data_IF_389116733376
#
_entry.id   IF_389116733376
#
_cell.length_a   1.000
_cell.length_b   1.000
_cell.length_c   1.000
_cell.angle_alpha   90.00
_cell.angle_beta   90.00
_cell.angle_gamma   90.00
#
_symmetry.space_group_name_H-M   'P 1'
#
loop_
_entity.id
_entity.type
_entity.pdbx_description
1 polymer ?
#
# COMPACT_ATOMS: atom_id res chain seq x y z
N UNK A 1 25.20 -17.57 17.72
CA UNK A 1 23.94 -17.33 16.71
C UNK A 1 22.93 -17.76 17.70
N UNK A 2 22.08 -16.89 18.06
CA UNK A 2 20.46 -17.22 18.52
C UNK A 2 19.56 -18.01 17.30
N UNK A 3 19.01 -18.63 17.59
CA UNK A 3 18.34 -19.05 16.67
C UNK A 3 17.14 -17.60 16.27
N UNK A 4 16.28 -17.15 15.04
CA UNK A 4 15.30 -16.45 14.91
C UNK A 4 14.17 -17.04 15.60
N UNK A 5 13.07 -16.06 16.68
CA UNK A 5 11.97 -16.48 17.41
C UNK A 5 11.28 -16.92 16.32
N UNK A 6 11.09 -18.37 16.25
CA UNK A 6 9.91 -19.11 15.64
C UNK A 6 8.35 -18.81 16.69
N UNK A 7 7.89 -17.41 16.39
CA UNK A 7 6.31 -17.38 17.25
C UNK A 7 5.47 -17.87 16.58
N UNK A 8 4.91 -19.07 16.99
CA UNK A 8 3.88 -20.11 16.68
C UNK A 8 2.85 -19.71 15.94
N UNK A 9 2.22 -20.65 14.53
CA UNK A 9 1.43 -19.60 13.84
C UNK A 9 0.27 -19.33 14.23
N UNK A 10 -0.26 -20.40 15.83
CA UNK A 10 -1.62 -19.51 16.29
C UNK A 10 -1.71 -18.30 17.05
N UNK A 11 -0.46 -17.72 17.59
CA UNK A 11 -0.35 -16.55 18.32
C UNK A 11 -0.88 -15.60 17.00
N UNK A 12 0.16 -15.72 15.90
CA UNK A 12 0.09 -14.85 14.74
C UNK A 12 -1.31 -14.91 14.32
N UNK A 13 -2.37 -15.58 14.24
CA UNK A 13 -3.43 -15.41 14.05
C UNK A 13 -4.15 -14.78 15.20
N UNK A 14 -4.09 -15.22 16.22
CA UNK A 14 -4.92 -14.25 17.50
C UNK A 14 -4.51 -12.78 17.59
N UNK A 15 -3.58 -12.48 17.14
CA UNK A 15 -3.37 -11.30 17.80
C UNK A 15 -3.31 -10.29 15.61
N UNK A 16 -3.33 -10.83 14.77
CA UNK A 16 -4.08 -10.67 13.62
C UNK A 16 -5.49 -9.59 13.67
N UNK A 17 -5.69 -11.05 14.81
CA UNK A 17 -7.12 -10.51 14.87
C UNK A 17 -7.89 -9.88 15.75
N UNK A 18 -6.59 -9.34 16.67
CA UNK A 18 -6.89 -8.19 17.27
C UNK A 18 -6.96 -7.26 17.02
N UNK A 19 -5.90 -7.23 15.92
CA UNK A 19 -5.99 -6.07 15.30
C UNK A 19 -6.62 -5.37 14.03
N UNK A 20 -7.11 -6.42 13.76
CA UNK A 20 -8.38 -6.43 12.55
C UNK A 20 -10.08 -5.55 13.50
N UNK A 21 -9.52 -6.01 14.75
CA UNK A 21 -11.16 -5.74 15.91
C UNK A 21 -10.78 -3.98 15.61
N UNK A 22 -9.63 -3.72 16.17
CA UNK A 22 -8.99 -2.57 16.35
C UNK A 22 -8.94 -1.42 14.76
N UNK A 23 -8.98 -1.72 13.80
CA UNK A 23 -8.88 -1.50 12.48
C UNK A 23 -9.97 0.10 12.58
N UNK A 24 -8.81 1.20 11.87
CA UNK A 24 -9.87 2.34 11.47
C UNK A 24 -10.53 1.77 10.14
N UNK A 25 -11.94 2.32 9.80
CA UNK A 25 -12.68 1.88 9.26
C UNK A 25 -12.43 3.09 8.31
N UNK A 26 -11.55 3.46 7.32
CA UNK A 26 -11.13 4.43 6.18
C UNK A 26 -11.91 3.32 4.86
N UNK A 27 -12.49 4.33 4.04
CA UNK A 27 -13.44 4.50 2.93
C UNK A 27 -12.50 5.24 2.06
N UNK A 28 -12.70 4.94 0.64
CA UNK A 28 -12.33 5.82 -0.29
C UNK A 28 -13.68 5.88 -1.50
N UNK A 29 -13.62 7.08 -2.04
CA UNK A 29 -14.76 7.77 -2.53
C UNK A 29 -14.28 7.64 -4.00
N UNK A 30 -15.25 6.61 -4.71
CA UNK A 30 -14.61 6.13 -6.02
C UNK A 30 -14.92 7.50 -7.07
N UNK A 31 -16.05 7.97 -6.90
CA UNK A 31 -16.69 9.55 -7.77
C UNK A 31 -15.58 10.83 -7.50
N UNK A 32 -15.15 11.05 -6.43
CA UNK A 32 -14.41 12.15 -5.97
C UNK A 32 -12.96 12.27 -5.43
N UNK A 33 -12.49 11.01 -5.77
CA UNK A 33 -11.44 10.41 -5.58
C UNK A 33 -10.30 10.84 -4.42
N UNK A 34 -10.89 10.67 -3.33
CA UNK A 34 -10.64 10.84 -1.94
C UNK A 34 -11.08 9.93 -0.45
N UNK A 35 -10.25 10.31 0.74
CA UNK A 35 -10.94 9.01 1.66
C UNK A 35 -11.55 9.81 2.40
N UNK A 36 -12.84 8.97 2.69
CA UNK A 36 -13.88 9.62 3.63
C UNK A 36 -14.12 8.11 4.80
N UNK A 37 -14.45 8.98 6.06
CA UNK A 37 -14.57 8.19 7.53
C UNK A 37 -15.94 7.25 7.54
N UNK A 38 -16.60 7.64 6.21
CA UNK A 38 -18.67 7.15 6.66
C UNK A 38 -18.80 6.21 5.19
N UNK A 39 -19.16 5.13 5.32
CA UNK A 39 -19.45 4.29 4.53
C UNK A 39 -20.42 4.59 3.51
N UNK A 40 -21.49 5.21 3.94
CA UNK A 40 -22.46 5.77 3.51
C UNK A 40 -22.67 6.77 3.59
N UNK A 41 -22.62 7.97 2.26
CA UNK A 41 -23.07 9.47 2.50
C UNK A 41 -23.29 9.66 1.09
N UNK A 42 -25.14 10.09 1.05
CA UNK A 42 -25.53 10.55 0.19
C UNK A 42 -25.21 9.46 -1.03
N UNK A 43 -25.72 8.46 -1.64
CA UNK A 43 -25.59 7.98 -2.88
C UNK A 43 -24.59 7.36 -3.13
N UNK A 44 -23.07 8.28 -2.84
CA UNK A 44 -22.03 8.08 -3.65
C UNK A 44 -21.57 6.37 -3.61
N UNK A 45 -20.48 5.74 -3.69
CA UNK A 45 -20.02 5.13 -3.93
C UNK A 45 -18.43 4.81 -3.05
N UNK A 46 -18.62 3.85 -2.08
CA UNK A 46 -17.62 4.13 -0.79
C UNK A 46 -16.55 3.07 -0.71
N UNK A 47 -15.63 2.36 -0.80
CA UNK A 47 -15.04 1.14 -0.76
C UNK A 47 -14.01 1.14 0.25
N UNK A 48 -14.14 0.01 0.98
CA UNK A 48 -12.97 0.15 2.02
C UNK A 48 -11.41 0.03 1.63
N UNK A 49 -10.69 0.97 2.60
CA UNK A 49 -9.27 0.74 1.75
C UNK A 49 -8.88 -0.79 2.88
N UNK A 50 -7.85 -1.74 1.89
CA UNK A 50 -7.56 -2.96 2.39
C UNK A 50 -6.49 -3.04 2.70
N UNK A 51 -6.06 -1.87 3.88
CA UNK A 51 -4.20 -2.09 3.52
C UNK A 51 -4.49 -3.35 5.46
N UNK A 52 -2.65 -3.38 5.40
CA UNK A 52 -2.50 -3.78 6.81
C UNK A 52 -3.35 -3.84 8.06
N UNK A 53 -3.84 -4.20 8.76
CA UNK A 53 -4.45 -3.95 10.28
C UNK A 53 -3.33 -3.82 11.36
N UNK A 54 -3.34 -2.40 12.00
CA UNK A 54 -4.87 -1.73 12.66
C UNK A 54 -4.76 -0.88 11.04
N UNK A 55 -5.10 -0.75 9.70
CA UNK A 55 -5.01 0.25 9.09
C UNK A 55 -5.07 1.75 9.09
N UNK A 56 -3.87 2.02 10.39
CA UNK A 56 -3.55 3.58 11.19
C UNK A 56 -2.59 4.55 9.61
N UNK A 57 -3.55 4.70 9.11
CA UNK A 57 -3.41 5.74 7.55
C UNK A 57 -2.92 7.02 8.38
N UNK A 58 -2.26 7.28 7.43
CA UNK A 58 -1.54 9.12 7.34
C UNK A 58 -1.25 9.69 5.89
N UNK A 59 -1.77 10.75 6.14
CA UNK A 59 -1.61 11.58 5.08
C UNK A 59 0.38 11.37 4.69
N UNK A 60 0.67 11.22 3.47
CA UNK A 60 2.26 11.35 3.20
C UNK A 60 2.30 13.04 3.63
N UNK A 61 3.40 13.36 3.71
CA UNK A 61 3.70 14.78 4.03
C UNK A 61 4.29 15.20 2.90
N UNK A 62 5.36 16.37 3.16
CA UNK A 62 5.74 16.84 1.80
C UNK A 62 6.95 15.75 1.36
N UNK A 63 7.72 15.60 2.46
CA UNK A 63 8.97 14.52 2.45
C UNK A 63 8.52 13.17 2.03
N UNK A 64 7.44 12.58 2.40
CA UNK A 64 6.95 11.19 2.30
C UNK A 64 6.78 11.32 0.80
N UNK A 65 5.83 12.21 0.01
CA UNK A 65 5.84 12.42 -1.02
C UNK A 65 7.29 12.40 -2.23
N UNK A 66 8.03 13.39 -2.10
CA UNK A 66 9.25 13.33 -2.71
C UNK A 66 9.97 12.21 -2.67
N UNK A 67 10.17 11.61 -1.29
CA UNK A 67 11.03 10.18 -1.49
C UNK A 67 10.31 8.79 -1.81
N UNK A 68 8.67 8.56 -2.25
CA UNK A 68 8.39 8.34 -2.80
C UNK A 68 8.20 8.17 -3.85
N UNK A 69 8.08 9.42 -4.76
CA UNK A 69 8.14 9.69 -6.22
C UNK A 69 9.66 9.69 -6.60
N UNK A 70 10.96 9.69 -5.72
CA UNK A 70 12.00 9.52 -6.50
C UNK A 70 12.40 8.06 -5.67
N UNK A 71 11.83 7.15 -5.03
CA UNK A 71 12.18 5.94 -4.94
C UNK A 71 11.52 5.23 -6.43
N UNK A 72 10.22 5.38 -7.05
CA UNK A 72 9.58 5.14 -8.42
C UNK A 72 10.31 5.10 -9.73
N UNK A 73 11.14 6.64 -9.69
CA UNK A 73 12.00 6.63 -10.50
C UNK A 73 13.38 5.52 -10.15
N UNK A 74 13.89 5.75 -8.99
CA UNK A 74 15.02 4.69 -9.24
C UNK A 74 14.63 3.21 -9.19
N UNK A 75 13.69 2.58 -8.80
CA UNK A 75 13.24 1.89 -9.06
C UNK A 75 12.88 1.36 -10.52
N UNK A 76 12.00 1.77 -11.43
CA UNK A 76 11.97 1.82 -12.62
C UNK A 76 13.15 2.12 -13.63
N UNK A 77 13.74 3.15 -13.27
CA UNK A 77 15.17 3.43 -13.72
C UNK A 77 14.26 4.27 -15.22
N UNK A 78 13.11 4.53 -15.30
CA UNK A 78 12.59 5.43 -16.43
C UNK A 78 11.53 6.25 -15.88
N UNK A 79 11.55 7.49 -16.03
CA UNK A 79 10.28 8.77 -15.67
C UNK A 79 9.23 8.29 -15.86
N UNK A 80 8.67 8.17 -17.52
CA UNK A 80 7.29 7.51 -17.73
C UNK A 80 6.48 6.64 -16.87
N UNK A 81 7.42 5.24 -16.71
CA UNK A 81 6.77 4.15 -15.48
C UNK A 81 6.27 4.89 -14.31
N UNK A 82 7.14 5.61 -13.87
CA UNK A 82 6.98 6.26 -12.52
C UNK A 82 5.75 6.78 -12.57
N UNK A 83 5.76 7.90 -13.07
CA UNK A 83 4.73 8.83 -13.41
C UNK A 83 3.37 8.12 -13.98
N UNK A 84 3.36 6.84 -14.89
CA UNK A 84 2.13 6.44 -14.88
C UNK A 84 1.57 5.65 -13.77
N UNK A 85 2.86 5.05 -13.22
CA UNK A 85 1.92 4.28 -11.73
C UNK A 85 1.74 5.53 -10.13
N UNK A 86 2.47 6.63 -10.28
CA UNK A 86 1.77 7.62 -9.59
C UNK A 86 1.65 8.61 -10.12
N UNK A 87 1.28 9.14 -10.79
CA UNK A 87 0.59 10.50 -11.44
C UNK A 87 0.93 11.67 -10.92
N UNK A 88 1.65 12.90 -11.15
CA UNK A 88 2.34 14.08 -10.94
C UNK A 88 0.72 14.60 -10.23
N UNK A 89 -0.53 14.68 -10.78
CA UNK A 89 -1.24 15.23 -10.29
C UNK A 89 -2.45 14.78 -9.07
N UNK A 90 -1.30 13.54 -8.57
CA UNK A 90 -1.72 13.10 -7.57
C UNK A 90 -1.04 13.42 -6.19
N UNK A 91 -2.46 14.29 -5.35
CA UNK A 91 -2.21 14.92 -4.02
C UNK A 91 -1.86 13.79 -2.81
N UNK A 92 -3.69 13.45 -3.21
CA UNK A 92 -3.70 12.53 -1.60
C UNK A 92 -3.03 11.11 -2.20
N UNK A 93 -1.44 10.83 -1.17
CA UNK A 93 -1.19 9.81 -1.17
C UNK A 93 -1.07 9.06 0.51
N UNK A 94 -1.54 7.98 0.92
CA UNK A 94 -1.74 7.98 2.18
C UNK A 94 -0.98 6.88 2.40
N UNK A 95 -0.40 6.60 3.28
CA UNK A 95 0.39 6.15 4.05
C UNK A 95 -0.21 4.88 5.33
N UNK A 96 0.22 3.89 5.44
CA UNK A 96 0.13 2.53 6.53
C UNK A 96 1.47 2.19 6.64
N UNK A 97 1.86 2.49 7.87
CA UNK A 97 2.64 1.35 8.71
C UNK A 97 2.46 0.29 8.94
N UNK A 98 3.89 -0.73 8.39
CA UNK A 98 3.58 -2.41 7.90
C UNK A 98 5.08 -2.89 9.06
N UNK A 99 4.30 -4.07 9.44
CA UNK A 99 5.47 -4.80 10.05
C UNK A 99 6.75 -5.32 8.89
N UNK A 100 7.63 -4.95 9.25
CA UNK A 100 8.92 -5.43 8.41
C UNK A 100 10.43 -5.20 9.48
N UNK A 101 11.57 -5.47 9.16
CA UNK A 101 13.02 -5.98 9.94
C UNK A 101 13.56 -4.27 10.11
N UNK A 102 12.70 -3.09 9.99
CA UNK A 102 13.06 -1.70 9.51
C UNK A 102 11.61 -1.17 9.59
N UNK A 103 12.07 0.60 8.96
CA UNK A 103 11.13 1.00 8.25
C UNK A 103 10.24 0.78 7.17
N UNK A 104 9.51 0.83 7.20
CA UNK A 104 8.28 0.27 6.01
C UNK A 104 6.86 0.87 5.98
N UNK A 105 6.39 1.37 4.97
CA UNK A 105 4.51 1.94 5.17
C UNK A 105 4.51 1.03 3.39
N UNK A 106 3.12 0.45 3.55
CA UNK A 106 2.67 0.50 2.55
C UNK A 106 1.87 2.29 1.88
N UNK A 107 2.10 1.83 0.33
CA UNK A 107 1.70 3.45 -0.29
C UNK A 107 0.36 3.01 -0.51
N UNK A 108 -0.93 4.19 -0.37
CA UNK A 108 -2.08 3.33 -1.30
C UNK A 108 -2.56 5.06 -1.84
N UNK A 109 -2.53 4.95 -2.74
CA UNK A 109 -3.56 5.94 -4.24
C UNK A 109 -4.32 5.31 -4.28
N UNK A 110 -5.86 6.13 -4.55
CA UNK A 110 -6.72 5.92 -5.44
C UNK A 110 -7.50 4.87 -4.00
N UNK A 111 -7.41 4.90 -3.04
CA UNK A 111 -7.57 3.77 -2.28
C UNK A 111 -7.06 2.51 -2.05
N UNK A 112 -6.39 1.99 -2.93
CA UNK A 112 -5.46 0.49 -2.91
C UNK A 112 -4.31 0.95 -3.14
N UNK A 113 -3.26 -0.37 -2.56
CA UNK A 113 -1.80 -0.52 -2.11
C UNK A 113 -1.29 -1.35 -3.58
N UNK A 114 -0.65 0.43 -3.61
CA UNK A 114 0.16 0.10 -5.02
C UNK A 114 1.83 -0.21 -4.61
N UNK A 115 1.93 -0.55 -3.23
CA UNK A 115 3.79 -1.14 -2.94
C UNK A 115 3.79 -0.40 -1.62
N UNK A 116 4.93 -1.20 -1.16
CA UNK A 116 5.73 -1.17 -0.17
C UNK A 116 6.73 -0.12 -0.51
N UNK A 117 7.00 1.06 0.51
CA UNK A 117 8.55 1.67 0.54
C UNK A 117 9.07 0.89 2.18
N UNK A 118 9.83 0.41 2.34
CA UNK A 118 11.15 0.11 3.28
C UNK A 118 12.59 0.38 3.23
N UNK A 119 13.13 0.50 4.37
CA UNK A 119 14.62 0.72 4.26
C UNK A 119 15.05 -1.19 4.11
N UNK A 120 15.82 -1.32 3.13
CA UNK A 120 16.71 -2.69 3.06
C UNK A 120 17.67 -2.37 3.82
N UNK A 121 18.17 -2.92 4.49
CA UNK A 121 19.03 -3.05 6.09
C UNK A 121 20.18 -3.81 4.66
N UNK A 122 20.29 -4.66 4.61
CA UNK A 122 21.37 -5.04 4.01
C UNK A 122 22.14 -4.04 2.59
N UNK A 123 21.47 -3.57 1.80
CA UNK A 123 21.36 -2.43 0.80
C UNK A 123 21.86 -1.06 1.75
N UNK A 124 21.44 -0.73 2.84
CA UNK A 124 21.45 0.38 3.36
C UNK A 124 20.91 1.49 2.45
N UNK A 125 20.10 1.39 2.15
CA UNK A 125 19.07 2.19 1.34
C UNK A 125 17.49 1.99 1.45
N UNK A 126 16.56 2.84 1.14
CA UNK A 126 15.26 2.91 1.28
C UNK A 126 14.68 1.98 -0.57
N UNK A 127 13.78 1.34 -0.27
CA UNK A 127 13.62 0.47 -2.13
C UNK A 127 12.21 0.50 -2.06
N UNK A 128 11.56 0.78 -3.45
CA UNK A 128 9.92 -0.03 -3.57
C UNK A 128 9.77 -1.25 -3.29
N UNK A 129 9.10 -1.79 -3.50
CA UNK A 129 8.28 -3.14 -4.02
C UNK A 129 6.71 -2.76 -3.77
N UNK A 130 6.66 -3.53 -5.39
CA UNK A 130 5.11 -2.53 -5.77
C UNK A 130 4.43 -4.58 -5.10
N UNK A 131 3.16 -4.21 -5.20
CA UNK A 131 2.05 -5.12 -4.76
C UNK A 131 0.73 -4.86 -5.33
N UNK A 132 -0.22 -6.03 -5.20
CA UNK A 132 -1.45 -6.15 -5.55
C UNK A 132 -1.86 -4.91 -7.05
N UNK A 133 -2.53 -3.70 -6.24
CA UNK A 133 -2.90 -2.75 -7.86
C UNK A 133 -1.73 -2.35 -8.51
N UNK A 134 -0.48 -2.16 -7.65
CA UNK A 134 1.06 -1.75 -8.73
C UNK A 134 1.48 -2.75 -9.31
N UNK A 135 1.09 -4.00 -8.96
CA UNK A 135 1.66 -4.89 -10.50
C UNK A 135 0.77 -5.18 -10.99
N UNK A 136 -0.34 -5.07 -11.00
CA UNK A 136 -1.86 -5.16 -11.89
C UNK A 136 -1.19 -4.10 -12.76
N UNK A 137 -0.99 -2.65 -12.43
CA UNK A 137 -0.46 -1.27 -13.28
C UNK A 137 0.43 -1.57 -14.01
N UNK A 138 1.41 -2.00 -13.47
CA UNK A 138 2.77 -2.48 -13.85
C UNK A 138 2.43 -3.40 -14.89
N UNK A 139 1.90 -4.49 -15.59
CA UNK A 139 1.31 -5.47 -16.13
C UNK A 139 0.66 -4.71 -16.70
N UNK A 140 -0.44 -4.27 -16.83
CA UNK A 140 -1.61 -3.42 -17.75
C UNK A 140 -1.00 -2.72 -18.43
N UNK A 141 -0.07 -1.80 -18.59
CA UNK A 141 0.54 -0.73 -18.93
C UNK A 141 1.26 -1.25 -19.46
N UNK A 142 2.59 -2.23 -19.16
CA UNK A 142 3.92 -2.82 -19.62
C UNK A 142 4.91 -2.04 -19.07
N UNK A 143 4.77 -1.38 -18.17
CA UNK A 143 5.90 -0.51 -17.40
C UNK A 143 6.65 -0.98 -16.61
N UNK A 144 8.02 -0.79 -16.89
CA UNK A 144 8.96 -1.19 -15.91
C UNK A 144 9.62 -2.48 -15.66
N UNK A 145 9.73 -2.77 -14.73
CA UNK A 145 10.31 -4.55 -14.45
C UNK A 145 8.51 -5.54 -14.86
N UNK A 146 8.68 -6.25 -15.50
CA UNK A 146 7.60 -7.23 -15.71
C UNK A 146 7.99 -8.83 -16.46
N UNK A 147 7.41 -9.47 -16.04
CA UNK A 147 7.47 -10.79 -17.33
C UNK A 147 5.42 -11.88 -16.91
N UNK A 148 6.03 -12.07 -18.46
CA UNK A 148 4.66 -12.63 -19.11
C UNK A 148 4.91 -14.30 -19.11
N UNK A 149 4.55 -14.87 -18.15
CA UNK A 149 4.83 -16.34 -18.58
C UNK A 149 4.15 -17.85 -18.80
N UNK A 150 4.33 -18.77 -19.62
CA UNK A 150 3.75 -19.43 -19.70
C UNK A 150 3.39 -20.96 -19.07
N UNK A 151 2.90 -20.44 -17.28
CA UNK A 151 2.77 -21.26 -16.82
C UNK A 151 0.83 -21.16 -16.47
N UNK A 152 0.81 -22.56 -15.77
CA UNK A 152 -1.17 -22.47 -15.79
C UNK A 152 -1.76 -21.86 -14.32
N UNK A 153 0.05 -21.90 -13.41
CA UNK A 153 -0.36 -20.96 -11.53
C UNK A 153 0.94 -20.45 -11.90
N UNK A 154 0.95 -19.57 -10.96
CA UNK A 154 2.15 -19.02 -9.82
C UNK A 154 2.45 -19.39 -8.89
N UNK A 155 3.50 -20.01 -8.26
CA UNK A 155 3.72 -21.02 -7.19
C UNK A 155 4.94 -20.12 -5.65
N UNK A 156 4.26 -19.70 -5.00
CA UNK A 156 5.50 -19.40 -4.01
C UNK A 156 6.63 -20.03 -4.04
N UNK A 157 7.67 -19.73 -4.24
CA UNK A 157 9.25 -20.01 -3.89
C UNK A 157 9.50 -20.87 -5.25
N UNK A 158 8.62 -21.16 -6.15
CA UNK A 158 9.13 -21.43 -7.59
C UNK A 158 9.94 -20.46 -8.40
N UNK A 159 10.76 -21.03 -8.89
CA UNK A 159 11.92 -20.53 -9.44
C UNK A 159 11.57 -20.68 -11.18
N UNK A 160 11.56 -19.02 -12.10
CA UNK A 160 10.76 -19.55 -12.91
C UNK A 160 12.37 -19.12 -14.12
N UNK A 161 11.54 -20.26 -15.12
CA UNK A 161 13.11 -20.32 -15.97
C UNK A 161 13.04 -19.64 -17.48
N UNK A 162 14.33 -19.07 -18.15
CA UNK A 162 14.09 -17.90 -19.09
C UNK A 162 12.85 -18.89 -20.13
N UNK A 163 13.00 -19.95 -20.40
CA UNK A 163 12.31 -21.03 -21.06
C UNK A 163 10.73 -21.09 -21.10
N UNK A 164 10.01 -20.63 -19.82
CA UNK A 164 8.83 -20.05 -19.29
C UNK A 164 8.37 -18.87 -19.66
N UNK A 165 9.18 -17.73 -19.73
CA UNK A 165 9.21 -16.70 -20.07
C UNK A 165 8.51 -15.95 -22.02
N UNK A 166 7.68 -15.83 -21.93
CA UNK A 166 7.13 -15.15 -23.50
C UNK A 166 7.32 -13.41 -23.28
N UNK A 167 6.78 -12.92 -22.44
CA UNK A 167 7.48 -11.11 -22.90
C UNK A 167 7.89 -10.87 -21.45
N UNK A 168 9.19 -10.08 -21.38
CA UNK A 168 9.18 -9.28 -20.13
C UNK A 168 10.28 -7.94 -20.50
N UNK A 169 10.00 -7.30 -19.30
CA UNK A 169 11.30 -6.22 -19.36
C UNK A 169 12.12 -6.81 -17.65
N UNK A 170 13.25 -7.45 -18.09
CA UNK A 170 13.90 -7.74 -16.86
C UNK A 170 15.28 -6.70 -16.35
N UNK A 171 15.04 -6.59 -15.16
CA UNK A 171 15.88 -5.71 -14.74
C UNK A 171 17.36 -6.13 -14.94
N UNK A 172 18.25 -5.71 -15.59
CA UNK A 172 19.73 -5.95 -15.37
C UNK A 172 20.02 -6.25 -14.15
N UNK A 173 19.66 -5.53 -12.97
CA UNK A 173 20.34 -5.59 -11.04
C UNK A 173 19.86 -6.66 -10.74
N UNK A 174 20.76 -8.01 -10.48
CA UNK A 174 20.14 -8.62 -9.77
C UNK A 174 19.20 -8.43 -7.91
N UNK A 175 18.10 -8.87 -7.89
CA UNK A 175 17.11 -8.72 -6.44
C UNK A 175 16.80 -7.53 -7.01
N UNK A 176 15.89 -7.27 -8.05
CA UNK A 176 15.03 -6.27 -8.63
C UNK A 176 13.91 -7.14 -8.24
N UNK A 177 12.67 -6.32 -7.77
CA UNK A 177 11.18 -6.72 -7.87
C UNK A 177 10.68 -6.66 -9.69
N UNK A 178 10.11 -8.10 -9.56
CA UNK A 178 9.48 -7.82 -10.98
C UNK A 178 8.25 -8.39 -10.56
N UNK A 179 7.41 -7.75 -11.43
CA UNK A 179 5.83 -8.22 -11.76
C UNK A 179 5.81 -9.22 -12.67
N UNK A 180 5.05 -10.32 -12.28
CA UNK A 180 4.61 -11.66 -13.04
C UNK A 180 2.93 -11.96 -13.49
N UNK A 181 2.60 -12.17 -14.50
CA UNK A 181 1.42 -13.02 -15.03
C UNK A 181 1.22 -13.75 -15.96
N UNK A 182 0.49 -14.66 -15.62
CA UNK A 182 0.43 -15.81 -16.21
C UNK A 182 -0.42 -15.52 -17.66
N UNK A 183 0.16 -16.23 -18.69
CA UNK A 183 -0.18 -15.80 -19.87
C UNK A 183 -1.93 -16.16 -20.59
N UNK A 184 -2.77 -16.81 -19.53
CA UNK A 184 -3.71 -16.57 -19.37
C UNK A 184 -4.89 -15.20 -18.62
N UNK A 185 -3.94 -14.41 -18.14
CA UNK A 185 -4.45 -13.58 -17.24
C UNK A 185 -4.46 -13.74 -16.08
N UNK A 186 -4.74 -15.02 -15.21
CA UNK A 186 -5.54 -15.24 -14.10
C UNK A 186 -4.68 -15.09 -12.89
N UNK A 187 -3.56 -15.29 -12.80
CA UNK A 187 -2.62 -15.51 -11.84
C UNK A 187 -1.53 -14.36 -11.91
N UNK A 188 -1.46 -13.25 -10.87
CA UNK A 188 -0.37 -12.36 -10.78
C UNK A 188 0.70 -12.51 -9.59
N UNK A 189 2.10 -12.10 -9.53
CA UNK A 189 2.76 -12.21 -8.81
C UNK A 189 3.85 -11.18 -8.39
N UNK A 190 4.52 -11.58 -7.69
CA UNK A 190 5.80 -10.71 -7.72
C UNK A 190 6.81 -11.46 -7.50
N UNK A 191 8.34 -11.30 -8.04
CA UNK A 191 9.41 -11.85 -8.12
C UNK A 191 10.37 -11.15 -7.90
N UNK A 192 11.61 -12.12 -7.77
CA UNK A 192 12.48 -10.77 -7.33
C UNK A 192 13.67 -11.68 -9.07
N UNK A 193 14.41 -11.01 -9.46
CA UNK A 193 15.65 -11.26 -10.58
C UNK A 193 16.12 -11.84 -9.46
N UNK A 194 16.83 -12.84 -10.22
CA UNK A 194 17.85 -14.07 -9.98
C UNK A 194 18.84 -13.79 -11.37
N UNK A 195 20.40 -14.62 -11.17
CA UNK A 195 21.14 -15.08 -12.55
C UNK A 195 20.32 -15.47 -13.62
N UNK A 196 20.64 -14.91 -14.78
CA UNK A 196 20.57 -15.93 -15.99
C UNK A 196 19.20 -15.50 -16.29
N UNK A 197 18.28 -14.43 -16.42
CA UNK A 197 16.76 -14.43 -16.59
C UNK A 197 15.77 -15.12 -16.03
N UNK A 198 16.11 -15.57 -14.60
CA UNK A 198 15.29 -16.40 -13.99
C UNK A 198 14.42 -15.45 -12.87
N UNK A 199 13.36 -15.94 -12.93
CA UNK A 199 12.91 -15.06 -11.39
C UNK A 199 12.13 -15.66 -10.15
N UNK A 200 13.02 -15.60 -8.68
CA UNK A 200 12.16 -16.37 -7.97
C UNK A 200 11.14 -15.70 -7.41
N UNK A 201 10.37 -16.49 -7.19
CA UNK A 201 8.44 -16.05 -7.08
C UNK A 201 8.53 -15.86 -5.49
N UNK A 202 7.73 -14.56 -5.20
CA UNK A 202 8.20 -14.33 -3.38
C UNK A 202 6.57 -13.91 -2.88
N UNK A 203 5.57 -13.88 -3.96
CA UNK A 203 4.19 -13.58 -3.81
C UNK A 203 3.50 -14.12 -4.65
N UNK A 204 2.48 -14.99 -4.76
CA UNK A 204 1.42 -15.17 -6.24
C UNK A 204 -0.20 -15.17 -5.45
N UNK A 205 -0.65 -14.64 -6.47
CA UNK A 205 -2.11 -14.41 -5.59
C UNK A 205 -3.20 -14.51 -7.28
N UNK A 206 -4.37 -14.68 -7.62
CA UNK A 206 -5.53 -14.94 -8.94
C UNK A 206 -5.68 -13.62 -8.69
N UNK A 207 -5.43 -13.00 -10.25
CA UNK A 207 -5.57 -11.52 -10.29
C UNK A 207 -7.03 -10.83 -9.79
N UNK A 208 -6.81 -9.52 -9.51
CA UNK A 208 -8.18 -9.15 -9.26
C UNK A 208 -8.63 -7.61 -10.05
N UNK A 209 -9.38 -7.59 -10.00
CA UNK A 209 -9.60 -6.02 -10.72
C UNK A 209 -9.57 -4.66 -9.63
N UNK A 210 -8.35 -3.84 -9.99
CA UNK A 210 -8.53 -2.46 -9.48
C UNK A 210 -9.09 -1.23 -10.48
N UNK A 211 -9.65 -0.69 -10.21
CA UNK A 211 -10.45 0.34 -10.98
C UNK A 211 -9.00 1.52 -11.13
N UNK A 212 -8.75 2.28 -12.08
CA UNK A 212 -8.21 3.42 -12.12
C UNK A 212 -9.15 4.47 -12.03
N UNK A 213 -9.01 5.63 -11.35
CA UNK A 213 -10.35 6.64 -10.98
C UNK A 213 -9.71 7.54 -12.20
N UNK A 214 -8.76 8.06 -12.61
CA UNK A 214 -8.09 8.71 -13.12
C UNK A 214 -8.36 10.54 -12.80
N UNK A 215 -8.98 10.90 -12.16
CA UNK A 215 -9.44 12.31 -11.62
C UNK A 215 -8.51 12.60 -10.27
N UNK A 216 -7.97 13.85 -10.57
CA UNK A 216 -7.29 14.62 -9.91
C UNK A 216 -8.14 14.38 -8.49
N UNK A 217 -7.22 14.45 -7.50
CA UNK A 217 -7.43 14.99 -6.00
C UNK A 217 -6.71 15.71 -5.16
N UNK A 218 -7.49 16.39 -3.85
CA UNK A 218 -6.85 17.21 -2.84
C UNK A 218 -7.60 17.55 -1.94
N UNK A 219 -6.56 17.47 -0.64
CA UNK A 219 -6.76 17.73 0.75
C UNK A 219 -8.00 18.52 1.29
N UNK A 220 -7.98 19.50 0.54
CA UNK A 220 -9.05 20.40 0.50
C UNK A 220 -10.68 19.84 0.51
N UNK A 221 -10.69 19.46 -0.49
CA UNK A 221 -11.34 18.40 -0.70
C UNK A 221 -11.99 17.63 0.24
N UNK A 222 -11.28 16.61 0.05
CA UNK A 222 -11.03 15.39 1.91
C UNK A 222 -11.50 15.59 2.93
N UNK A 223 -10.80 17.42 3.10
CA UNK A 223 -11.05 17.59 4.73
C UNK A 223 -12.80 18.54 4.61
N UNK A 224 -13.10 19.28 3.26
CA UNK A 224 -14.66 19.48 3.13
C UNK A 224 -15.30 18.40 3.16
N UNK A 225 -15.03 17.26 2.06
CA UNK A 225 -16.13 15.96 2.62
C UNK A 225 -16.41 15.10 3.82
N UNK A 226 -15.48 15.20 4.93
CA UNK A 226 -15.15 14.96 6.01
C UNK A 226 -15.69 15.82 7.44
N UNK A 227 -15.77 17.32 7.19
CA UNK A 227 -16.22 18.36 8.05
C UNK A 227 -17.27 17.79 8.82
N UNK A 228 -18.32 16.60 9.14
CA UNK A 228 -19.17 16.46 9.71
C UNK A 228 -19.07 15.91 10.59
N UNK A 229 -17.89 15.25 10.09
CA UNK A 229 -17.39 13.47 10.58
C UNK A 229 -16.21 14.56 11.85
N UNK A 230 -15.41 15.30 11.58
CA UNK A 230 -14.28 15.42 12.09
C UNK A 230 -14.69 16.50 13.27
N UNK A 231 -15.84 17.63 12.92
CA UNK A 231 -16.52 18.37 13.82
C UNK A 231 -17.09 17.15 14.84
N UNK A 232 -17.92 15.89 14.78
CA UNK A 232 -18.29 14.84 15.52
C UNK A 232 -17.12 14.54 16.52
N UNK A 233 -16.31 14.25 16.02
CA UNK A 233 -14.89 13.66 16.58
C UNK A 233 -14.17 14.44 17.49
N UNK A 234 -14.38 15.98 17.31
CA UNK A 234 -13.65 16.86 18.03
C UNK A 234 -15.24 17.31 19.36
N UNK A 235 -15.80 17.01 19.01
CA UNK A 235 -16.94 17.25 20.24
C UNK A 235 -16.90 15.97 21.12
N UNK A 236 -17.02 14.77 20.35
CA UNK A 236 -16.78 13.70 21.46
C UNK A 236 -15.15 13.65 22.41
N UNK A 237 -14.42 14.10 21.57
CA UNK A 237 -13.11 14.42 22.53
C UNK A 237 -12.67 15.75 23.73
N UNK A 238 -14.07 16.44 23.12
CA UNK A 238 -14.10 17.79 24.65
C UNK A 238 -14.72 17.39 25.41
N UNK A 239 -15.58 16.56 24.96
CA UNK A 239 -16.48 15.96 26.01
C UNK A 239 -16.26 14.81 26.88
N UNK A 240 -14.88 13.77 25.92
CA UNK A 240 -14.53 13.21 27.44
C UNK A 240 -13.36 14.24 28.05
N UNK A 241 -12.97 14.80 27.77
CA UNK A 241 -11.69 15.99 28.18
C UNK A 241 -12.35 16.69 29.46
N UNK A 242 -13.78 16.91 28.95
CA UNK A 242 -14.88 17.82 30.45
C UNK A 242 -15.08 16.38 31.45
N UNK A 243 -15.70 15.09 30.65
CA UNK A 243 -15.76 14.10 32.01
C UNK A 243 -14.67 13.63 33.17
N UNK A 244 -13.28 13.49 32.18
CA UNK A 244 -12.26 13.46 33.18
C UNK A 244 -12.24 14.48 33.71
N UNK A 245 -11.92 15.71 33.47
CA UNK A 245 -11.34 17.02 34.05
C UNK A 245 -12.72 16.99 35.63
N UNK A 246 -13.75 16.89 35.42
CA UNK A 246 -14.90 16.73 36.65
C UNK A 246 -14.46 15.30 37.52
N UNK A 247 -14.13 14.11 36.68
CA UNK A 247 -13.67 13.08 37.75
C UNK A 247 -12.33 13.21 38.26
N UNK A 248 -11.56 14.09 37.87
CA UNK A 248 -10.14 14.74 38.69
C UNK A 248 -10.53 15.46 39.63
N UNK A 249 -11.19 16.58 39.60
CA UNK A 249 -11.24 17.61 40.25
C UNK A 249 -10.13 18.45 39.54
N UNK A 250 -9.61 18.33 38.46
CA UNK A 250 -8.73 19.71 37.60
C UNK A 250 -9.55 20.68 37.72
N UNK A 251 -8.72 21.81 38.18
CA UNK A 251 -9.30 23.16 37.50
C UNK A 251 -9.34 23.51 36.56
N UNK A 252 -10.23 24.58 36.20
CA UNK A 252 -10.29 24.60 35.11
C UNK A 252 -8.80 25.69 34.07
N UNK A 253 -8.68 26.11 34.99
CA UNK A 253 -7.03 27.21 34.87
C UNK A 253 -5.86 26.23 34.17
N UNK A 254 -5.97 24.94 34.79
CA UNK A 254 -4.82 23.67 34.43
C UNK A 254 -5.46 23.09 32.88
N UNK A 255 -6.54 23.31 32.18
CA UNK A 255 -6.52 22.67 31.23
C UNK A 255 -6.43 23.28 30.22
N UNK A 256 -6.18 24.65 29.94
CA UNK A 256 -5.91 25.39 28.52
C UNK A 256 -5.49 25.72 28.85
#
# INVERSE_FOLDING_TARGET
MSPPLKVKGAKVCTMYKALIKISARIYWNLERNIPVFRENFKEEVNVPIKATPPCDLRPALRFDVELTRKLLLEYFNDRKSAEVLLPPHEEIILLNKIPYPDLADEIIVEGQVIGHRFFDIRRYRWRFKPIYAGVSKILDKRIGFYAIVNLPRITRLYVIHRSDILESNLPQTKGEYVAIETKNGIYQGLGKSIRGDRIKVLKAWRKRRHPEIGKSNSWREAVEANRDWLLSKENESIKFLQEVAKKLNIPRDRIF
#
